data_IF_712505386035
#
_entry.id   IF_712505386035
#
_cell.length_a   1.000
_cell.length_b   1.000
_cell.length_c   1.000
_cell.angle_alpha   90.00
_cell.angle_beta   90.00
_cell.angle_gamma   90.00
#
_symmetry.space_group_name_H-M   'P 1'
#
loop_
_entity.id
_entity.type
_entity.pdbx_description
1 polymer ?
#
# COMPACT_ATOMS: atom_id res chain seq x y z
N UNK A 1 -2.86 -46.82 17.58
CA UNK A 1 -4.23 -46.09 16.90
C UNK A 1 -3.68 -44.61 17.44
N UNK A 2 -3.84 -44.60 18.85
CA UNK A 2 -3.70 -43.07 19.39
C UNK A 2 -2.45 -42.01 19.10
N UNK A 3 -0.73 -42.92 19.13
CA UNK A 3 -0.19 -42.34 18.86
C UNK A 3 -0.21 -41.86 17.23
N UNK A 4 -0.83 -42.24 16.16
CA UNK A 4 -0.79 -42.01 15.11
C UNK A 4 -1.83 -40.76 14.73
N UNK A 5 -2.51 -40.75 15.84
CA UNK A 5 -3.74 -39.69 15.90
C UNK A 5 -2.67 -38.47 15.97
N UNK A 6 -2.17 -38.36 17.04
CA UNK A 6 -1.34 -37.21 17.41
C UNK A 6 -0.05 -37.04 17.03
N UNK A 7 0.68 -37.73 16.06
CA UNK A 7 1.40 -37.52 15.06
C UNK A 7 0.73 -36.42 13.97
N UNK A 8 -0.25 -36.99 13.27
CA UNK A 8 -1.18 -36.56 12.35
C UNK A 8 -1.99 -34.98 12.67
N UNK A 9 -2.01 -35.02 13.73
CA UNK A 9 -2.61 -33.83 14.68
C UNK A 9 -1.35 -32.38 14.33
N UNK A 10 -0.17 -33.12 15.20
CA UNK A 10 0.97 -31.98 15.09
C UNK A 10 1.41 -31.77 13.50
N UNK A 11 1.33 -32.49 12.47
CA UNK A 11 1.79 -32.28 11.22
C UNK A 11 0.44 -31.28 10.61
N UNK A 12 -0.63 -31.54 11.03
CA UNK A 12 -1.49 -30.71 10.75
C UNK A 12 -1.48 -29.01 11.08
N UNK A 13 -1.23 -29.14 12.23
CA UNK A 13 -1.20 -27.89 13.37
C UNK A 13 0.44 -27.28 12.39
N UNK A 14 1.19 -27.68 12.53
CA UNK A 14 2.05 -27.28 11.75
C UNK A 14 2.33 -26.72 10.75
N UNK A 15 2.11 -27.38 9.61
CA UNK A 15 1.79 -26.93 7.69
C UNK A 15 0.60 -25.82 8.36
N UNK A 16 -0.43 -26.04 8.54
CA UNK A 16 -1.31 -24.67 8.88
C UNK A 16 -0.52 -23.37 9.37
N UNK A 17 0.09 -23.71 10.44
CA UNK A 17 0.78 -22.31 11.23
C UNK A 17 2.06 -21.89 10.26
N UNK A 18 2.31 -22.93 9.41
CA UNK A 18 3.68 -22.83 8.32
C UNK A 18 3.00 -21.84 6.95
N UNK A 19 2.01 -22.19 6.83
CA UNK A 19 0.74 -21.70 5.89
C UNK A 19 0.20 -20.15 5.84
N UNK A 20 -0.38 -19.92 7.20
CA UNK A 20 -0.32 -18.90 7.98
C UNK A 20 0.83 -17.68 7.93
N UNK A 21 1.94 -18.84 8.19
CA UNK A 21 3.07 -17.91 8.72
C UNK A 21 3.29 -17.36 7.30
N UNK A 22 3.19 -18.13 6.19
CA UNK A 22 4.07 -17.68 4.78
C UNK A 22 2.82 -16.37 3.96
N UNK A 23 1.60 -16.69 4.46
CA UNK A 23 0.67 -15.70 3.78
C UNK A 23 0.60 -14.68 4.75
N UNK A 24 1.18 -14.28 5.86
CA UNK A 24 1.24 -13.42 6.78
C UNK A 24 2.23 -12.03 5.76
N UNK A 25 3.46 -13.32 5.89
CA UNK A 25 4.92 -12.67 5.22
C UNK A 25 4.69 -11.90 4.03
N UNK A 26 3.52 -12.86 2.73
CA UNK A 26 3.54 -12.48 1.56
C UNK A 26 2.44 -11.02 1.56
N UNK A 27 1.04 -10.66 2.47
CA UNK A 27 0.50 -9.50 2.75
C UNK A 27 1.47 -8.66 3.64
N UNK A 28 2.14 -8.71 4.37
CA UNK A 28 3.44 -7.83 4.75
C UNK A 28 4.06 -6.93 3.45
N UNK A 29 4.60 -8.26 2.76
CA UNK A 29 5.44 -7.78 1.51
C UNK A 29 4.66 -6.70 0.40
N UNK A 30 3.57 -7.35 0.68
CA UNK A 30 2.33 -6.32 -0.32
C UNK A 30 2.12 -5.10 0.03
N UNK A 31 1.64 -4.96 1.47
CA UNK A 31 1.67 -4.02 2.04
C UNK A 31 2.74 -2.90 1.90
N UNK A 32 4.06 -3.16 2.23
CA UNK A 32 4.93 -2.76 2.33
C UNK A 32 5.58 -1.72 0.66
N UNK A 33 5.43 -2.75 -0.22
CA UNK A 33 5.40 -2.45 -1.40
C UNK A 33 4.39 -1.46 -1.71
N UNK A 34 2.93 -1.57 -1.38
CA UNK A 34 1.82 -0.43 -1.73
C UNK A 34 2.07 0.95 -1.38
N UNK A 35 2.36 0.84 0.08
CA UNK A 35 3.09 1.85 1.36
C UNK A 35 4.30 2.69 0.37
N UNK A 36 4.90 1.84 -0.07
CA UNK A 36 6.13 2.30 -1.14
C UNK A 36 6.39 3.43 -1.90
N UNK A 37 4.76 2.82 -2.77
CA UNK A 37 4.79 3.38 -4.04
C UNK A 37 3.92 4.58 -3.82
N UNK A 38 2.95 4.74 -2.78
CA UNK A 38 2.17 5.37 -2.89
C UNK A 38 3.32 7.00 -1.98
N UNK A 39 3.96 6.74 -1.04
CA UNK A 39 5.22 7.54 -0.42
C UNK A 39 6.11 8.04 -1.83
N UNK A 40 6.05 7.02 -3.04
CA UNK A 40 7.31 7.74 -4.39
C UNK A 40 6.79 8.81 -5.03
N UNK A 41 5.38 8.21 -5.30
CA UNK A 41 3.83 9.08 -6.15
C UNK A 41 3.80 10.81 -5.36
N UNK A 42 3.46 10.51 -4.16
CA UNK A 42 3.38 11.89 -2.97
C UNK A 42 5.59 12.42 -3.42
N UNK A 43 6.11 11.86 -3.06
CA UNK A 43 7.12 12.92 -3.01
C UNK A 43 7.56 13.24 -4.80
N UNK A 44 6.92 12.94 -5.33
CA UNK A 44 7.02 13.23 -7.21
C UNK A 44 5.82 14.41 -6.94
N UNK A 45 4.77 14.31 -6.54
CA UNK A 45 3.73 15.36 -6.52
C UNK A 45 3.92 16.28 -6.11
N UNK A 46 4.91 16.56 -4.90
CA UNK A 46 5.97 17.39 -4.57
C UNK A 46 7.13 18.16 -5.21
N UNK A 47 7.98 17.57 -5.79
CA UNK A 47 8.36 18.07 -6.95
C UNK A 47 8.27 19.21 -7.36
N UNK A 48 6.87 18.07 -8.59
CA UNK A 48 5.94 19.22 -9.61
C UNK A 48 5.35 20.84 -8.54
N UNK A 49 5.04 20.57 -7.45
CA UNK A 49 4.55 21.51 -6.44
C UNK A 49 5.68 22.37 -6.49
N UNK A 50 6.96 22.10 -6.57
CA UNK A 50 8.18 23.01 -6.17
C UNK A 50 8.77 23.28 -7.74
N UNK A 51 8.65 22.54 -8.75
CA UNK A 51 8.86 23.09 -9.76
C UNK A 51 7.65 24.33 -10.17
N UNK A 52 6.97 23.96 -10.25
CA UNK A 52 5.45 24.87 -10.52
C UNK A 52 5.16 26.24 -9.89
N UNK A 53 5.63 26.23 -8.28
CA UNK A 53 6.08 27.62 -7.59
C UNK A 53 7.11 28.39 -8.26
N UNK A 54 8.51 27.68 -8.68
CA UNK A 54 10.00 28.32 -9.20
C UNK A 54 9.07 28.59 -10.36
N UNK A 55 8.71 27.96 -11.35
CA UNK A 55 7.94 28.70 -12.79
C UNK A 55 7.06 29.89 -12.84
N UNK A 56 6.06 30.03 -11.59
CA UNK A 56 5.46 30.77 -11.23
C UNK A 56 5.98 32.21 -10.99
N UNK A 57 6.90 32.31 -10.22
CA UNK A 57 8.22 33.00 -9.65
C UNK A 57 8.41 33.77 -10.73
N UNK A 58 9.42 32.73 -11.99
CA UNK A 58 10.06 33.26 -13.10
C UNK A 58 8.87 34.34 -13.45
N UNK A 59 8.07 33.59 -14.02
CA UNK A 59 7.29 34.57 -15.17
C UNK A 59 6.28 35.71 -14.54
N UNK A 60 6.04 35.89 -13.20
CA UNK A 60 5.67 36.53 -12.54
C UNK A 60 6.74 38.00 -12.64
N UNK A 61 8.15 37.62 -12.51
CA UNK A 61 9.26 38.20 -12.99
C UNK A 61 9.55 39.14 -13.84
N UNK A 62 9.11 38.04 -15.09
CA UNK A 62 9.32 38.71 -16.60
C UNK A 62 8.41 38.96 -17.05
N UNK A 63 7.38 38.69 -16.67
CA UNK A 63 5.80 39.00 -17.65
C UNK A 63 5.26 38.10 -18.17
N UNK A 64 6.10 36.74 -17.91
CA UNK A 64 5.71 35.91 -19.08
C UNK A 64 4.38 35.26 -18.90
N UNK A 65 3.42 34.94 -19.61
CA UNK A 65 1.88 33.64 -19.94
C UNK A 65 2.53 32.53 -19.09
N UNK A 66 2.20 32.11 -18.54
CA UNK A 66 2.48 30.44 -17.68
C UNK A 66 1.18 29.84 -17.52
N UNK A 67 -0.12 29.99 -18.14
CA UNK A 67 -1.35 29.43 -18.41
C UNK A 67 -1.06 27.82 -18.66
N UNK A 68 -0.31 27.51 -19.80
CA UNK A 68 -0.25 25.85 -20.71
C UNK A 68 0.47 25.62 -19.49
N UNK A 69 1.41 25.92 -19.06
CA UNK A 69 2.44 24.92 -17.91
C UNK A 69 1.80 24.45 -17.09
N UNK A 70 0.74 26.11 -16.55
CA UNK A 70 -0.01 25.56 -15.13
C UNK A 70 -0.97 24.55 -15.48
N UNK A 71 -1.68 24.31 -16.59
CA UNK A 71 -2.75 23.62 -17.07
C UNK A 71 -2.38 21.83 -17.57
N UNK A 72 -0.95 21.88 -17.48
CA UNK A 72 0.02 20.63 -17.77
C UNK A 72 0.34 19.94 -16.53
N UNK A 73 0.75 20.94 -15.71
CA UNK A 73 0.87 20.66 -14.04
C UNK A 73 -0.60 19.98 -13.28
N UNK A 74 -1.55 20.93 -13.50
CA UNK A 74 -3.02 20.37 -13.23
C UNK A 74 -2.91 19.06 -13.76
N UNK A 75 -2.65 18.73 -14.96
CA UNK A 75 -3.15 17.10 -15.28
C UNK A 75 -1.92 16.28 -15.46
N UNK A 76 -0.83 16.59 -14.78
CA UNK A 76 -0.05 15.67 -14.17
C UNK A 76 -0.20 15.29 -12.38
N UNK A 77 -0.90 16.62 -11.60
CA UNK A 77 -0.95 15.97 -10.07
C UNK A 77 -2.54 15.73 -10.55
N UNK A 78 -3.23 15.49 -11.26
CA UNK A 78 -4.40 14.54 -11.06
C UNK A 78 -3.90 12.81 -11.50
N UNK A 79 -3.34 12.85 -12.25
CA UNK A 79 -2.85 11.52 -13.27
C UNK A 79 -1.86 11.41 -11.91
N UNK A 80 -1.44 11.68 -11.12
CA UNK A 80 -0.66 11.25 -9.97
C UNK A 80 -1.53 10.80 -8.85
N UNK A 81 -2.50 12.36 -8.72
CA UNK A 81 -3.92 11.73 -7.46
C UNK A 81 -4.78 10.28 -7.57
N UNK A 82 -4.71 10.00 -9.19
CA UNK A 82 -5.84 8.74 -9.50
C UNK A 82 -4.90 7.82 -9.30
N UNK A 83 -3.54 7.57 -9.74
CA UNK A 83 -2.79 6.44 -9.41
C UNK A 83 -2.55 6.09 -7.54
N UNK A 84 -2.55 7.58 -7.10
CA UNK A 84 -2.46 7.03 -5.62
C UNK A 84 -3.54 6.56 -4.77
N UNK A 85 -4.59 7.13 -5.06
CA UNK A 85 -5.96 6.95 -5.08
C UNK A 85 -6.58 5.57 -5.94
N UNK A 86 -6.31 4.66 -6.38
CA UNK A 86 -6.44 3.43 -6.43
C UNK A 86 -5.26 2.21 -6.29
N UNK A 87 -3.84 3.04 -5.64
CA UNK A 87 -3.35 2.49 -4.78
C UNK A 87 -3.29 1.96 -3.19
N UNK A 88 -4.36 3.31 -2.59
CA UNK A 88 -4.72 3.28 -0.86
C UNK A 88 -5.96 2.15 -1.23
N UNK A 89 -7.03 2.14 -2.10
CA UNK A 89 -8.27 1.24 -2.81
C UNK A 89 -7.72 0.09 -2.49
N UNK A 90 -6.67 -0.39 -3.08
CA UNK A 90 -5.68 -1.41 -3.16
C UNK A 90 -5.35 -2.05 -2.08
N UNK A 91 -4.58 -1.10 -1.18
CA UNK A 91 -4.07 -1.45 0.13
C UNK A 91 -4.97 -1.42 1.13
N UNK A 92 -6.00 -0.75 1.18
CA UNK A 92 -7.01 -0.56 2.27
C UNK A 92 -7.80 -2.35 2.06
N UNK A 93 -8.04 -2.83 0.73
CA UNK A 93 -8.38 -4.24 0.31
C UNK A 93 -7.62 -4.95 0.81
N UNK A 94 -5.95 -5.14 1.19
CA UNK A 94 -5.14 -6.23 1.45
C UNK A 94 -5.20 -5.62 3.17
N UNK A 95 -5.30 -4.99 3.51
CA UNK A 95 -5.08 -4.77 4.93
C UNK A 95 -6.67 -5.57 5.37
N UNK A 96 -7.82 -5.10 4.74
CA UNK A 96 -9.15 -5.32 5.15
C UNK A 96 -9.44 -6.89 5.19
N UNK A 97 -8.48 -7.34 4.47
CA UNK A 97 -8.75 -9.10 4.65
C UNK A 97 -8.48 -9.78 5.53
N UNK A 98 -8.27 -9.36 6.77
CA UNK A 98 -8.30 -10.41 8.11
C UNK A 98 -8.32 -11.62 7.97
N UNK A 99 -7.77 -12.47 7.99
CA UNK A 99 -7.57 -13.22 9.38
C UNK A 99 -8.59 -13.62 9.72
N UNK A 100 -9.60 -14.45 10.35
CA UNK A 100 -10.22 -14.96 10.72
C UNK A 100 -9.62 -14.69 12.17
N UNK A 101 -9.84 -14.21 13.34
CA UNK A 101 -9.56 -14.49 14.43
C UNK A 101 -10.26 -15.73 14.93
N UNK A 102 -9.40 -16.74 14.62
CA UNK A 102 -9.98 -18.15 14.91
C UNK A 102 -10.00 -17.69 16.78
N UNK A 103 -11.22 -17.91 17.39
CA UNK A 103 -11.40 -18.22 18.72
C UNK A 103 -10.48 -19.07 19.61
N UNK A 104 -9.62 -18.00 20.04
CA UNK A 104 -8.90 -18.95 21.28
C UNK A 104 -10.08 -19.00 22.55
N UNK A 105 -11.11 -20.28 21.93
CA UNK A 105 -11.68 -20.50 23.07
C UNK A 105 -10.72 -21.22 24.00
N UNK A 106 -10.04 -20.81 24.85
CA UNK A 106 -9.37 -21.24 26.19
C UNK A 106 -10.40 -22.33 26.64
N UNK A 107 -11.23 -23.34 26.15
CA UNK A 107 -11.52 -24.36 26.08
C UNK A 107 -10.75 -25.40 26.69
N UNK A 108 -10.76 -25.41 28.46
CA UNK A 108 -10.85 -26.37 29.80
C UNK A 108 -10.17 -27.57 29.30
N UNK A 109 -8.64 -27.49 29.82
CA UNK A 109 -7.93 -28.94 30.37
C UNK A 109 -6.54 -28.61 31.02
#
# INVERSE_FOLDING_TARGET
>A
MEWDEIFDKIKKTSVDAYDKAKDSTKRFATISELKGKIRGYNNDKNKLFTQMGMDVYIANKKGDDITEQTEEFVKHVDTINARIKKLEERLKLVESSEVPEGDIEDDDL
#
